data_IF_944173947010
#
_entry.id   IF_944173947010
#
_cell.length_a   1.000
_cell.length_b   1.000
_cell.length_c   1.000
_cell.angle_alpha   90.00
_cell.angle_beta   90.00
_cell.angle_gamma   90.00
#
_symmetry.space_group_name_H-M   'P 1'
#
loop_
_entity.id
_entity.type
_entity.pdbx_description
1 polymer ?
#
# COMPACT_ATOMS: atom_id res chain seq x y z
N UNK A 1 -7.82 20.15 5.96
CA UNK A 1 -6.97 18.46 5.84
C UNK A 1 -6.87 18.82 7.37
N UNK A 2 -6.96 17.48 8.45
CA UNK A 2 -6.73 17.41 9.69
C UNK A 2 -5.15 17.13 9.62
N UNK A 3 -4.50 17.72 10.44
CA UNK A 3 -3.10 17.61 10.90
C UNK A 3 -2.83 16.43 11.26
N UNK A 4 -1.66 15.71 10.76
CA UNK A 4 -0.78 14.41 11.02
C UNK A 4 -0.14 14.43 12.14
N UNK A 5 -0.20 15.58 12.74
CA UNK A 5 1.03 16.05 13.67
C UNK A 5 1.10 15.25 14.50
N UNK A 6 2.46 14.86 15.54
CA UNK A 6 2.69 13.68 16.30
C UNK A 6 2.46 12.16 16.10
N UNK A 7 1.70 11.84 14.95
CA UNK A 7 1.35 10.54 14.58
C UNK A 7 2.98 9.88 13.89
N UNK A 8 3.02 8.42 13.92
CA UNK A 8 3.91 7.85 13.40
C UNK A 8 3.43 6.72 12.01
N UNK A 9 3.95 6.75 10.67
CA UNK A 9 3.54 6.09 10.21
C UNK A 9 4.74 5.41 9.24
N UNK A 10 4.10 3.71 8.62
CA UNK A 10 4.54 3.04 8.63
C UNK A 10 4.47 2.80 6.79
N UNK A 11 4.78 2.69 5.92
CA UNK A 11 4.72 2.41 4.39
C UNK A 11 5.17 1.36 3.69
N UNK A 12 5.00 0.39 3.62
CA UNK A 12 5.51 -0.90 2.79
C UNK A 12 5.56 -0.25 1.67
N UNK A 13 6.83 -0.56 0.66
CA UNK A 13 7.29 -0.22 -0.42
C UNK A 13 7.06 1.33 -0.96
N UNK A 14 7.21 2.02 -0.08
CA UNK A 14 7.76 3.57 0.17
C UNK A 14 8.64 3.81 -0.84
N UNK A 15 9.69 3.16 -1.37
CA UNK A 15 10.31 4.03 -1.91
C UNK A 15 9.76 4.35 -3.46
N UNK A 16 9.18 4.30 -3.80
CA UNK A 16 8.69 4.89 -5.40
C UNK A 16 6.95 4.30 -6.01
N UNK A 17 6.37 4.96 -6.45
CA UNK A 17 5.29 4.57 -7.06
C UNK A 17 4.01 4.89 -5.88
N UNK A 18 3.40 4.72 -5.44
CA UNK A 18 2.13 4.74 -4.87
C UNK A 18 2.67 5.40 -3.34
N UNK A 19 3.52 3.80 -2.90
CA UNK A 19 4.15 4.24 -1.36
C UNK A 19 4.60 5.01 -1.43
N UNK A 20 5.73 5.36 -2.25
CA UNK A 20 6.31 7.01 -1.73
C UNK A 20 4.95 8.30 -1.74
N UNK A 21 4.35 8.55 -2.82
CA UNK A 21 3.61 9.42 -3.07
C UNK A 21 2.72 9.26 -1.74
N UNK A 22 2.49 8.25 -1.41
CA UNK A 22 1.59 8.09 0.09
C UNK A 22 2.67 8.41 1.12
N UNK A 23 3.68 8.40 1.31
CA UNK A 23 4.58 8.43 2.20
C UNK A 23 4.76 10.27 2.48
N UNK A 24 5.05 11.09 1.07
CA UNK A 24 5.52 12.12 1.31
C UNK A 24 4.04 12.68 1.63
N UNK A 25 2.70 12.57 1.41
CA UNK A 25 1.45 13.09 1.75
C UNK A 25 1.63 12.66 2.89
N UNK A 26 1.91 11.80 3.95
CA UNK A 26 1.74 11.66 5.11
C UNK A 26 2.57 13.04 5.95
N UNK A 27 3.91 12.71 5.66
CA UNK A 27 4.51 14.02 5.97
C UNK A 27 4.03 15.02 5.64
N UNK A 28 3.82 15.64 4.68
CA UNK A 28 3.30 16.90 4.46
C UNK A 28 2.23 17.46 5.35
N UNK A 29 1.29 16.66 6.18
CA UNK A 29 0.30 16.80 6.29
C UNK A 29 0.53 16.33 8.19
N UNK A 30 2.38 15.94 8.25
CA UNK A 30 3.25 16.61 9.91
C UNK A 30 3.20 14.96 10.51
N UNK A 31 3.23 13.87 10.25
CA UNK A 31 3.30 12.62 10.37
C UNK A 31 4.88 12.49 10.26
N UNK A 32 5.41 11.71 11.45
CA UNK A 32 6.57 10.88 11.25
C UNK A 32 6.47 9.83 10.10
N UNK A 33 7.83 9.48 9.09
CA UNK A 33 7.03 8.57 8.24
C UNK A 33 8.54 7.77 7.57
N UNK A 34 8.42 5.89 8.97
CA UNK A 34 9.31 5.21 7.85
C UNK A 34 8.83 4.46 6.46
N UNK A 35 9.79 4.41 5.80
CA UNK A 35 9.36 3.19 4.24
C UNK A 35 10.34 1.96 4.71
N UNK A 36 9.20 1.07 4.71
CA UNK A 36 9.96 -0.01 4.55
C UNK A 36 10.22 -0.82 2.75
N UNK A 37 11.75 -1.05 2.64
CA UNK A 37 11.88 -1.60 1.48
C UNK A 37 12.07 -3.03 1.37
N UNK A 38 12.80 -3.51 0.06
CA UNK A 38 13.16 -5.03 -0.25
C UNK A 38 14.48 -4.90 -0.55
N UNK A 39 14.41 -4.15 -1.48
CA UNK A 39 15.56 -4.33 -2.70
C UNK A 39 16.36 -3.14 -3.12
N UNK A 40 15.71 -2.04 -3.23
CA UNK A 40 16.12 -0.41 -3.47
C UNK A 40 16.05 0.57 -2.50
N UNK A 41 17.26 0.06 -1.90
CA UNK A 41 17.92 0.93 -1.06
C UNK A 41 17.94 2.76 -1.22
N UNK A 42 18.25 2.98 -2.31
CA UNK A 42 18.43 4.17 -2.75
C UNK A 42 17.74 4.98 -3.20
N UNK A 43 16.33 4.37 -3.45
CA UNK A 43 15.28 4.56 -3.64
C UNK A 43 14.40 5.11 -2.02
N UNK A 44 14.57 4.20 -1.43
CA UNK A 44 13.78 4.05 0.42
C UNK A 44 14.93 4.75 0.74
N UNK A 45 15.43 5.29 0.83
CA UNK A 45 16.68 6.67 1.46
C UNK A 45 16.11 7.72 0.78
N UNK A 46 16.30 8.17 -0.51
CA UNK A 46 15.74 9.30 -1.09
C UNK A 46 14.00 9.35 -0.67
N UNK A 47 13.36 8.44 -0.32
CA UNK A 47 12.51 9.31 -0.09
C UNK A 47 12.29 9.43 1.49
N UNK A 48 12.78 8.62 2.33
CA UNK A 48 13.30 9.40 3.79
C UNK A 48 13.61 10.53 4.20
N UNK A 49 14.87 10.92 3.04
CA UNK A 49 15.43 12.32 3.19
C UNK A 49 14.36 13.21 2.71
N UNK A 50 13.42 13.28 1.39
CA UNK A 50 12.20 14.11 1.33
C UNK A 50 11.40 13.46 2.50
N UNK A 51 11.16 12.97 3.28
CA UNK A 51 10.09 13.15 4.37
C UNK A 51 10.59 14.06 5.47
N UNK A 52 12.08 13.85 5.36
CA UNK A 52 12.65 14.72 6.51
C UNK A 52 12.89 16.43 5.96
N UNK A 53 12.61 16.44 4.36
CA UNK A 53 12.70 17.97 3.99
C UNK A 53 11.40 18.55 4.46
N UNK A 54 10.06 17.89 4.60
CA UNK A 54 8.98 18.20 5.28
C UNK A 54 8.79 18.94 6.75
N UNK A 55 10.15 18.36 7.26
CA UNK A 55 10.25 18.82 8.43
C UNK A 55 9.70 18.18 9.65
N UNK A 56 9.73 16.72 9.29
CA UNK A 56 9.01 15.23 10.14
C UNK A 56 10.52 14.29 10.27
N UNK A 57 9.97 13.41 11.23
CA UNK A 57 11.42 12.20 10.78
C UNK A 57 11.00 11.12 9.80
N UNK A 58 12.39 10.94 8.94
CA UNK A 58 12.34 9.84 8.18
C UNK A 58 13.14 9.01 8.30
N UNK A 59 12.59 7.35 8.02
CA UNK A 59 13.17 6.74 8.16
C UNK A 59 13.18 5.33 6.88
N UNK A 60 14.25 4.81 6.46
CA UNK A 60 13.79 3.75 5.66
C UNK A 60 14.51 2.24 6.34
N UNK A 61 13.70 1.12 6.53
CA UNK A 61 13.78 0.08 6.71
C UNK A 61 14.02 -1.23 5.93
N UNK A 62 15.12 -2.03 5.72
CA UNK A 62 14.91 -3.04 4.54
C UNK A 62 14.29 -3.92 5.61
N UNK A 63 13.14 -4.49 4.79
CA UNK A 63 12.36 -5.77 5.25
C UNK A 63 11.83 -6.06 3.85
N UNK A 64 11.54 -7.70 3.60
CA UNK A 64 11.05 -8.58 3.22
C UNK A 64 9.26 -8.93 3.32
N UNK A 65 8.57 -8.06 3.02
CA UNK A 65 6.92 -8.86 3.57
C UNK A 65 6.67 -10.24 3.63
N UNK A 66 7.23 -10.92 2.60
CA UNK A 66 7.06 -11.82 2.46
C UNK A 66 7.82 -13.35 3.36
N UNK A 67 8.40 -12.21 4.59
CA UNK A 67 8.92 -13.41 5.92
C UNK A 67 8.93 -12.79 6.74
N UNK A 68 7.89 -13.59 7.86
CA UNK A 68 7.91 -13.79 8.96
C UNK A 68 8.75 -13.19 9.50
N UNK A 69 10.13 -13.24 10.03
CA UNK A 69 10.93 -13.06 10.63
C UNK A 69 11.80 -11.54 10.47
N UNK A 70 11.92 -11.15 9.36
CA UNK A 70 12.03 -9.95 8.72
C UNK A 70 10.34 -8.92 8.79
N UNK A 71 9.42 -9.19 9.11
CA UNK A 71 8.48 -8.64 9.89
C UNK A 71 8.49 -8.57 10.78
N UNK A 72 8.70 -9.36 11.74
CA UNK A 72 9.01 -9.43 13.40
C UNK A 72 10.12 -8.43 13.72
N UNK A 73 11.41 -8.59 12.71
CA UNK A 73 12.57 -7.74 12.92
C UNK A 73 12.01 -6.18 12.41
N UNK A 74 11.39 -6.00 11.58
CA UNK A 74 11.13 -4.76 11.47
C UNK A 74 9.79 -4.20 12.41
N UNK A 75 8.61 -5.01 13.36
CA UNK A 75 8.57 -4.33 14.12
C UNK A 75 8.98 -4.15 15.54
N UNK A 76 10.05 -4.92 15.59
CA UNK A 76 10.83 -4.51 16.73
C UNK A 76 11.98 -3.42 16.41
N UNK A 77 12.35 -2.09 15.13
CA UNK A 77 12.68 -1.20 14.70
C UNK A 77 12.18 -0.37 14.58
N UNK A 78 10.90 -0.68 14.10
CA UNK A 78 9.54 0.73 14.09
C UNK A 78 9.33 1.10 15.85
N UNK A 79 9.30 -0.12 16.75
CA UNK A 79 8.95 0.13 18.06
C UNK A 79 10.60 1.28 18.66
N UNK A 80 11.82 0.36 18.64
CA UNK A 80 12.92 1.00 19.34
C UNK A 80 13.39 2.56 18.35
N UNK A 81 12.98 2.64 17.07
CA UNK A 81 13.10 3.87 16.47
C UNK A 81 12.42 4.84 16.82
N UNK A 82 11.12 4.34 16.72
CA UNK A 82 10.03 5.54 16.46
C UNK A 82 9.27 5.73 17.79
N UNK A 83 9.34 4.62 18.83
CA UNK A 83 8.39 4.63 19.72
C UNK A 83 6.98 4.26 19.88
N UNK A 84 6.03 4.48 18.48
CA UNK A 84 5.08 4.52 18.31
C UNK A 84 4.65 4.08 17.20
N UNK A 85 3.33 3.21 16.29
CA UNK A 85 3.26 3.12 15.19
C UNK A 85 1.39 3.57 15.11
N UNK A 86 0.92 4.48 14.61
CA UNK A 86 -0.30 4.87 14.38
C UNK A 86 -1.19 4.91 13.02
N UNK A 87 0.00 4.48 12.18
CA UNK A 87 -0.71 4.81 10.63
C UNK A 87 0.07 3.28 9.95
N UNK A 88 -0.24 2.22 9.61
CA UNK A 88 0.41 1.37 8.67
C UNK A 88 -0.18 1.36 7.15
N UNK A 89 0.47 1.75 6.16
CA UNK A 89 -0.02 1.70 4.79
C UNK A 89 0.64 -0.01 3.94
N UNK A 90 0.01 -0.99 3.91
CA UNK A 90 0.56 -2.06 2.96
C UNK A 90 0.60 -2.00 1.49
N UNK A 91 1.46 -1.26 0.97
CA UNK A 91 1.33 -0.55 -0.63
C UNK A 91 2.70 -1.28 -1.28
N UNK A 92 3.46 -2.18 -0.65
CA UNK A 92 4.33 -3.20 -1.20
C UNK A 92 3.61 -4.52 -1.87
N UNK A 93 4.47 -4.74 -3.26
CA UNK A 93 3.60 -5.42 -4.37
C UNK A 93 4.01 -6.00 -5.75
N UNK A 94 4.34 -6.68 -6.05
CA UNK A 94 4.52 -7.19 -7.20
C UNK A 94 3.62 -7.58 -8.29
N UNK A 95 3.90 -7.24 -9.73
CA UNK A 95 2.91 -8.24 -10.47
C UNK A 95 3.07 -9.41 -10.77
N UNK A 96 2.41 -9.77 -11.17
CA UNK A 96 2.27 -11.58 -12.06
C UNK A 96 2.56 -11.59 -13.30
N UNK A 97 3.36 -12.64 -13.79
CA UNK A 97 3.79 -12.61 -15.38
C UNK A 97 2.81 -12.94 -16.42
N UNK A 98 1.41 -13.25 -15.83
CA UNK A 98 0.61 -12.99 -16.85
C UNK A 98 0.45 -14.19 -17.49
N UNK A 99 0.43 -15.51 -17.12
CA UNK A 99 -0.02 -16.60 -17.46
C UNK A 99 -1.03 -16.69 -17.50
N UNK A 100 -1.86 -18.17 -18.47
CA UNK A 100 -3.44 -18.68 -18.18
C UNK A 100 -3.29 -19.43 -16.89
N UNK A 101 -3.96 -20.06 -16.13
CA UNK A 101 -4.49 -20.71 -15.14
C UNK A 101 -3.42 -21.98 -15.06
N UNK A 102 -3.43 -22.74 -16.40
CA UNK A 102 -3.38 -24.09 -16.64
C UNK A 102 -1.37 -23.72 -17.15
N UNK A 103 -0.67 -22.80 -17.74
CA UNK A 103 0.34 -22.29 -17.63
C UNK A 103 1.52 -21.74 -16.49
N UNK A 104 0.10 -21.50 -15.91
CA UNK A 104 1.30 -20.29 -14.38
C UNK A 104 1.77 -21.69 -13.37
N UNK A 105 3.34 -21.29 -13.60
CA UNK A 105 3.93 -22.28 -13.21
C UNK A 105 3.99 -22.11 -11.01
N UNK A 106 3.49 -23.03 -10.52
CA UNK A 106 3.37 -23.03 -9.18
C UNK A 106 4.32 -22.23 -8.49
N UNK A 107 5.18 -21.89 -8.68
CA UNK A 107 6.51 -20.78 -8.41
C UNK A 107 6.27 -19.73 -8.25
N UNK A 108 5.62 -19.34 -9.42
CA UNK A 108 4.74 -17.86 -9.96
C UNK A 108 3.76 -17.59 -8.62
N UNK A 109 2.91 -18.69 -8.78
CA UNK A 109 1.57 -17.96 -7.79
C UNK A 109 2.37 -18.18 -6.32
N UNK A 110 2.87 -19.12 -6.05
CA UNK A 110 4.02 -18.77 -4.42
C UNK A 110 4.20 -17.30 -3.93
N UNK A 111 4.90 -16.92 -5.17
CA UNK A 111 5.82 -15.56 -4.80
C UNK A 111 4.83 -15.13 -4.36
N UNK A 112 3.91 -14.65 -5.58
CA UNK A 112 2.49 -13.81 -5.89
C UNK A 112 2.00 -14.01 -4.10
N UNK A 113 1.24 -14.82 -4.13
CA UNK A 113 0.57 -14.61 -2.83
C UNK A 113 1.32 -14.59 -1.21
N UNK A 114 3.16 -15.16 -1.45
CA UNK A 114 3.70 -14.54 -0.38
C UNK A 114 3.58 -13.15 -0.11
N UNK A 115 3.98 -12.24 -1.19
CA UNK A 115 3.96 -11.22 -1.15
C UNK A 115 2.68 -10.35 -1.10
N UNK A 116 1.42 -10.60 -1.60
CA UNK A 116 0.05 -9.94 -1.40
C UNK A 116 -1.00 -10.71 -0.46
N UNK A 117 -0.60 -11.81 -0.14
CA UNK A 117 -1.63 -12.38 0.91
C UNK A 117 -0.74 -12.73 2.17
N UNK A 118 0.86 -13.25 2.82
CA UNK A 118 1.03 -13.65 3.47
C UNK A 118 2.10 -12.35 4.12
N UNK A 119 2.41 -11.42 3.32
CA UNK A 119 3.36 -10.70 4.08
C UNK A 119 2.39 -9.63 4.90
N UNK A 120 1.20 -9.32 4.01
CA UNK A 120 0.16 -8.28 5.01
C UNK A 120 0.10 -8.77 6.07
N UNK A 121 -0.59 -9.88 6.45
CA UNK A 121 -0.84 -10.97 7.45
C UNK A 121 0.28 -11.05 8.57
N UNK A 122 1.56 -11.36 8.05
CA UNK A 122 2.58 -11.22 9.05
C UNK A 122 3.04 -10.08 9.29
N UNK A 123 3.02 -9.05 8.51
CA UNK A 123 2.95 -7.52 9.17
C UNK A 123 2.22 -7.47 10.20
N UNK A 124 1.08 -7.26 9.92
CA UNK A 124 0.07 -6.95 10.34
C UNK A 124 0.01 -7.65 11.85
N UNK A 125 0.17 -8.73 11.67
CA UNK A 125 0.55 -9.93 13.30
C UNK A 125 1.46 -9.40 13.86
N UNK A 126 2.75 -8.74 13.16
CA UNK A 126 4.15 -8.77 14.29
C UNK A 126 3.59 -6.99 14.79
N UNK A 127 2.63 -5.97 14.04
CA UNK A 127 2.66 -4.83 14.48
C UNK A 127 1.35 -4.03 15.22
N UNK A 128 0.26 -5.26 15.08
CA UNK A 128 -1.09 -4.98 15.53
C UNK A 128 -0.87 -4.46 17.33
N UNK A 129 0.32 -5.53 18.09
CA UNK A 129 0.11 -4.85 19.81
C UNK A 129 1.02 -3.30 19.84
N UNK A 130 1.35 -3.00 18.70
CA UNK A 130 2.15 -1.87 18.81
C UNK A 130 1.37 -0.63 18.52
N UNK A 131 0.15 -0.84 17.77
CA UNK A 131 -0.65 0.08 16.92
C UNK A 131 -2.16 -0.41 18.02
N UNK A 132 -1.86 -1.38 18.55
CA UNK A 132 -3.27 -0.97 20.03
C UNK A 132 -2.90 -0.11 20.94
N UNK A 133 -1.71 0.33 21.33
CA UNK A 133 -1.47 1.00 22.09
C UNK A 133 -1.53 2.78 21.88
N UNK A 134 -1.95 3.45 20.66
CA UNK A 134 -2.44 3.89 20.11
C UNK A 134 -4.20 4.36 20.45
N UNK A 135 -4.49 5.53 21.05
CA UNK A 135 -5.65 6.25 21.34
C UNK A 135 -6.64 5.45 19.66
N UNK A 136 -6.48 6.08 18.70
CA UNK A 136 -6.69 5.89 17.38
C UNK A 136 -5.22 5.22 16.30
N UNK A 137 -5.72 3.90 15.67
CA UNK A 137 -4.70 3.80 14.78
C UNK A 137 -5.36 3.37 13.55
N UNK A 138 -4.59 3.84 12.51
CA UNK A 138 -5.03 3.60 11.14
C UNK A 138 -4.74 2.78 10.13
N UNK A 139 -5.24 1.63 9.28
CA UNK A 139 -4.70 0.75 8.12
C UNK A 139 -5.11 0.77 6.75
N UNK A 140 -4.36 0.73 6.40
CA UNK A 140 -4.83 1.12 4.60
C UNK A 140 -4.23 0.37 3.98
N UNK A 141 -4.36 -0.82 2.92
CA UNK A 141 -4.26 -1.70 1.85
C UNK A 141 -4.27 -1.40 1.01
N UNK A 142 -3.11 -1.24 -0.47
CA UNK A 142 -3.27 -0.84 -1.46
C UNK A 142 -3.90 -1.91 -2.17
N UNK A 143 -5.01 -2.44 -2.36
CA UNK A 143 -5.41 -3.49 -3.11
C UNK A 143 -5.57 -3.06 -5.11
N UNK A 144 -6.19 -3.15 -5.71
CA UNK A 144 -6.45 -3.38 -6.83
C UNK A 144 -7.98 -3.45 -7.54
N UNK A 145 -8.45 -2.90 -8.64
CA UNK A 145 -9.89 -2.90 -9.45
C UNK A 145 -9.76 -4.39 -10.02
N UNK A 146 -8.64 -4.72 -10.00
CA UNK A 146 -8.63 -6.13 -10.65
C UNK A 146 -9.29 -7.28 -9.55
N UNK A 147 -9.58 -6.90 -8.50
CA UNK A 147 -10.68 -7.70 -7.65
C UNK A 147 -11.80 -7.77 -8.03
N UNK A 148 -12.58 -6.89 -8.83
CA UNK A 148 -13.71 -6.97 -9.48
C UNK A 148 -13.88 -7.79 -10.84
N UNK A 149 -12.55 -7.09 -11.72
CA UNK A 149 -12.86 -7.68 -12.99
C UNK A 149 -12.43 -9.61 -12.94
N UNK A 150 -11.34 -9.44 -12.58
CA UNK A 150 -10.81 -10.70 -12.47
C UNK A 150 -10.44 -11.39 -13.87
N UNK A 151 -9.93 -10.45 -14.80
CA UNK A 151 -9.29 -10.75 -16.17
C UNK A 151 -8.59 -12.09 -16.46
N UNK A 152 -8.79 -12.79 -17.46
CA UNK A 152 -8.10 -13.66 -18.07
C UNK A 152 -6.40 -13.22 -17.40
N UNK A 153 -5.68 -14.43 -17.66
CA UNK A 153 -4.01 -13.88 -17.18
C UNK A 153 -3.66 -13.26 -15.92
N UNK A 154 -4.75 -13.03 -15.13
CA UNK A 154 -4.31 -11.83 -13.86
C UNK A 154 -4.49 -13.32 -12.27
N UNK A 155 -4.55 -14.61 -12.49
CA UNK A 155 -5.07 -15.47 -11.46
C UNK A 155 -4.09 -15.50 -10.10
N UNK A 156 -3.14 -15.29 -9.86
CA UNK A 156 -1.90 -15.03 -9.12
C UNK A 156 -2.26 -13.85 -8.54
N UNK A 157 -2.34 -12.72 -9.26
CA UNK A 157 -2.14 -11.43 -8.72
C UNK A 157 -4.30 -11.06 -7.92
N UNK A 158 -4.99 -11.46 -8.82
CA UNK A 158 -6.22 -11.16 -8.29
C UNK A 158 -6.77 -12.35 -7.02
N UNK A 159 -6.13 -13.26 -6.80
CA UNK A 159 -6.00 -13.87 -6.08
C UNK A 159 -5.20 -13.55 -4.75
N UNK A 160 -4.04 -13.07 -5.02
CA UNK A 160 -3.54 -12.70 -3.79
C UNK A 160 -4.02 -10.92 -3.16
N UNK A 161 -4.55 -10.05 -3.82
CA UNK A 161 -5.29 -9.15 -4.08
C UNK A 161 -6.57 -9.24 -3.25
N UNK A 162 -7.04 -10.55 -3.32
CA UNK A 162 -8.51 -10.35 -2.67
C UNK A 162 -8.08 -11.25 -1.70
N UNK A 163 -7.17 -11.63 -1.13
CA UNK A 163 -6.64 -12.34 -0.01
C UNK A 163 -6.48 -11.41 1.13
N UNK A 164 -5.55 -10.09 0.32
CA UNK A 164 -5.35 -8.97 1.11
C UNK A 164 -6.71 -8.42 1.89
N UNK A 165 -7.64 -8.00 0.76
CA UNK A 165 -8.97 -7.38 1.24
C UNK A 165 -9.76 -8.48 1.92
N UNK A 166 -9.61 -9.29 1.99
CA UNK A 166 -10.17 -10.33 3.00
C UNK A 166 -9.74 -10.18 4.59
N UNK A 167 -8.39 -9.89 4.41
CA UNK A 167 -8.25 -9.64 5.86
C UNK A 167 -8.01 -8.54 6.20
N UNK A 168 -8.04 -7.59 4.91
CA UNK A 168 -8.48 -6.42 5.68
C UNK A 168 -10.01 -6.38 6.42
N UNK A 169 -10.79 -6.81 5.84
CA UNK A 169 -11.96 -6.73 6.36
C UNK A 169 -12.00 -7.03 7.61
N UNK A 170 -11.56 -8.66 8.06
CA UNK A 170 -11.12 -9.48 8.70
C UNK A 170 -10.84 -8.58 10.08
N UNK A 171 -9.43 -8.05 10.28
CA UNK A 171 -8.78 -6.71 10.76
C UNK A 171 -9.71 -5.60 11.26
N UNK A 172 -10.74 -5.54 10.41
CA UNK A 172 -11.95 -4.31 10.80
C UNK A 172 -12.91 -4.33 12.06
N UNK A 173 -12.99 -5.98 11.80
CA UNK A 173 -14.16 -5.89 12.74
C UNK A 173 -12.82 -6.39 14.09
N UNK A 174 -12.12 -7.27 13.92
CA UNK A 174 -11.41 -7.42 15.04
C UNK A 174 -10.72 -6.73 16.32
N UNK A 175 -10.54 -5.70 15.61
CA UNK A 175 -9.76 -4.15 15.85
C UNK A 175 -10.31 -3.26 15.90
N UNK A 176 -11.52 -2.77 15.82
CA UNK A 176 -12.39 -1.95 16.25
C UNK A 176 -12.30 -1.29 17.56
N UNK A 177 -12.79 -2.38 18.98
CA UNK A 177 -12.63 -2.39 19.81
C UNK A 177 -11.47 -1.44 20.80
N UNK A 178 -10.24 -1.66 19.81
CA UNK A 178 -8.87 -1.04 20.22
C UNK A 178 -8.98 0.62 19.79
N UNK A 179 -10.39 1.26 19.02
CA UNK A 179 -10.14 2.39 18.16
C UNK A 179 -9.16 2.17 16.26
N UNK A 180 -9.12 1.03 16.15
CA UNK A 180 -8.48 1.11 14.59
C UNK A 180 -9.43 1.05 13.76
N UNK A 181 -8.91 1.85 12.99
CA UNK A 181 -9.66 1.82 11.29
C UNK A 181 -9.09 1.16 10.26
N UNK A 182 -9.03 0.68 9.64
CA UNK A 182 -9.01 -0.32 8.59
C UNK A 182 -9.94 -0.34 7.60
N UNK A 183 -9.18 0.35 5.96
CA UNK A 183 -9.67 0.21 4.59
C UNK A 183 -8.41 0.00 3.88
N UNK A 184 -9.41 -0.54 2.69
CA UNK A 184 -8.74 -0.64 1.62
C UNK A 184 -8.75 0.49 0.51
N UNK A 185 -8.19 0.66 -0.78
CA UNK A 185 -7.34 1.50 -1.39
C UNK A 185 -7.54 0.50 -2.57
N UNK A 186 -8.59 0.59 -3.81
CA UNK A 186 -8.27 -0.05 -4.72
C UNK A 186 -8.03 0.57 -6.31
N UNK A 187 -6.58 0.79 -6.65
CA UNK A 187 -6.47 1.47 -7.60
C UNK A 187 -7.00 0.92 -9.07
N UNK A 188 -7.43 1.45 -10.08
CA UNK A 188 -7.03 0.88 -11.51
C UNK A 188 -5.84 1.39 -11.84
N UNK A 189 -5.40 1.44 -13.26
CA UNK A 189 -4.12 2.23 -13.92
C UNK A 189 -3.39 3.08 -13.13
N UNK A 190 -2.19 3.22 -12.48
CA UNK A 190 -1.74 4.41 -11.85
C UNK A 190 -0.41 4.53 -12.56
N UNK A 191 -0.01 6.09 -12.97
CA UNK A 191 1.06 6.37 -13.25
C UNK A 191 2.69 6.19 -12.94
N UNK A 192 2.63 4.63 -12.65
CA UNK A 192 4.23 4.01 -11.70
C UNK A 192 4.55 3.31 -12.85
N UNK A 193 5.94 2.65 -12.53
CA UNK A 193 7.04 1.46 -12.68
C UNK A 193 5.97 0.03 -13.27
N UNK A 194 5.44 -0.14 -12.55
CA UNK A 194 4.31 -1.10 -12.80
C UNK A 194 3.22 -0.88 -13.89
N UNK A 195 2.66 0.28 -13.96
CA UNK A 195 1.50 0.44 -14.74
C UNK A 195 1.67 0.77 -15.85
N UNK A 196 2.91 1.18 -16.15
CA UNK A 196 3.43 1.44 -17.49
C UNK A 196 4.14 0.21 -17.94
N UNK A 197 4.45 -0.62 -17.09
CA UNK A 197 4.73 -2.19 -17.75
C UNK A 197 3.37 -2.75 -17.80
N UNK A 198 2.34 -2.83 -17.68
CA UNK A 198 1.15 -3.10 -17.28
C UNK A 198 0.60 -2.99 -18.69
N UNK A 199 0.77 -1.34 -18.95
CA UNK A 199 -0.38 -0.92 -20.21
C UNK A 199 0.83 -1.29 -21.01
N UNK A 200 1.89 -1.63 -21.51
CA UNK A 200 2.88 -2.14 -22.61
C UNK A 200 2.68 -3.29 -22.58
N UNK A 201 2.33 -4.12 -21.47
CA UNK A 201 2.12 -5.96 -21.67
C UNK A 201 0.91 -5.96 -22.46
N UNK A 202 -0.27 -5.65 -21.58
CA UNK A 202 -1.65 -5.66 -22.39
C UNK A 202 -2.03 -4.61 -23.42
N UNK A 203 -1.95 -3.32 -23.51
CA UNK A 203 -2.42 -2.82 -24.83
C UNK A 203 -1.18 -2.02 -25.73
N UNK A 204 0.20 -3.19 -25.64
CA UNK A 204 1.38 -2.32 -26.61
C UNK A 204 1.55 -0.60 -26.38
N UNK A 205 1.18 0.18 -25.40
CA UNK A 205 1.36 1.24 -25.58
C UNK A 205 2.82 1.76 -24.94
N UNK A 206 3.51 2.19 -25.66
CA UNK A 206 5.10 2.38 -25.14
C UNK A 206 5.09 3.33 -23.56
N UNK A 207 4.51 4.59 -24.09
CA UNK A 207 3.98 6.01 -23.36
C UNK A 207 2.84 5.43 -22.39
N UNK A 208 2.93 5.56 -21.09
CA UNK A 208 1.30 5.64 -20.50
C UNK A 208 0.57 6.89 -20.54
N UNK A 209 1.62 7.67 -21.12
CA UNK A 209 0.57 9.13 -21.46
C UNK A 209 -0.17 9.26 -22.65
N UNK A 210 -0.21 8.05 -23.57
CA UNK A 210 -0.97 7.97 -24.88
C UNK A 210 -2.32 7.77 -24.37
N UNK A 211 -2.48 6.56 -23.17
CA UNK A 211 -3.68 6.29 -22.81
C UNK A 211 -4.34 7.63 -21.83
N UNK A 212 -4.09 8.56 -21.92
CA UNK A 212 -4.59 9.94 -21.38
C UNK A 212 -6.01 10.10 -21.73
N UNK A 213 -5.81 9.82 -23.60
CA UNK A 213 -7.24 10.38 -24.41
C UNK A 213 -8.07 9.25 -23.95
N UNK A 214 -7.87 7.83 -23.80
CA UNK A 214 -9.35 7.30 -23.57
C UNK A 214 -9.42 6.81 -21.20
N UNK A 215 -8.51 7.81 -20.89
CA UNK A 215 -8.61 7.68 -19.44
C UNK A 215 -10.02 8.74 -19.03
N UNK A 216 -10.70 8.33 -18.00
CA UNK A 216 -11.67 9.15 -16.98
C UNK A 216 -11.12 10.59 -16.94
N UNK A 217 -11.70 11.49 -16.81
CA UNK A 217 -11.04 12.92 -16.83
C UNK A 217 -9.87 13.13 -17.57
N UNK A 218 -9.23 12.40 -18.36
CA UNK A 218 -8.50 13.03 -19.68
C UNK A 218 -7.10 12.63 -19.16
N UNK A 219 -6.59 11.91 -18.24
CA UNK A 219 -5.40 11.32 -17.78
C UNK A 219 -5.53 10.22 -17.08
N UNK A 220 -4.27 9.24 -17.43
CA UNK A 220 -4.06 8.10 -16.24
C UNK A 220 -3.87 8.64 -14.78
N UNK A 221 -4.60 7.67 -13.98
CA UNK A 221 -4.70 7.85 -12.40
C UNK A 221 -3.10 8.74 -11.39
N UNK A 222 -2.61 9.51 -11.18
CA UNK A 222 -1.59 9.28 -10.46
C UNK A 222 -1.22 8.94 -9.09
N UNK A 223 0.08 8.63 -8.76
CA UNK A 223 0.11 8.08 -7.25
C UNK A 223 -0.19 8.86 -6.39
N UNK A 224 -0.43 10.20 -6.44
CA UNK A 224 -0.43 11.57 -5.51
C UNK A 224 -2.26 11.10 -4.98
N UNK A 225 -2.99 11.01 -6.66
CA UNK A 225 -4.71 11.09 -6.52
C UNK A 225 -4.87 9.86 -5.46
N UNK A 226 -4.11 9.01 -5.62
CA UNK A 226 -4.61 7.55 -4.52
C UNK A 226 -3.84 7.75 -3.43
N UNK A 227 -2.71 9.14 -2.81
CA UNK A 227 -2.09 8.82 -1.80
C UNK A 227 -3.40 9.82 -1.01
N UNK A 228 -3.91 11.04 -1.88
CA UNK A 228 -4.98 12.03 -1.49
C UNK A 228 -6.43 11.13 -0.76
N UNK A 229 -6.54 9.99 -1.43
CA UNK A 229 -7.58 9.24 -0.87
C UNK A 229 -7.02 8.44 1.01
N UNK A 230 -6.10 7.79 0.26
CA UNK A 230 -5.03 7.51 1.75
C UNK A 230 -5.12 8.63 2.78
N UNK A 231 -4.80 9.87 2.69
CA UNK A 231 -5.14 11.19 3.57
C UNK A 231 -5.96 11.05 3.98
N UNK A 232 -7.07 10.76 3.40
CA UNK A 232 -8.92 11.10 3.74
C UNK A 232 -8.88 10.06 4.70
N UNK A 233 -8.58 8.64 4.70
CA UNK A 233 -8.88 7.40 4.95
C UNK A 233 -7.83 7.26 6.52
N UNK A 234 -6.80 8.08 6.94
CA UNK A 234 -6.16 8.27 8.00
C UNK A 234 -6.29 9.80 8.60
N UNK A 235 -7.11 10.17 8.65
CA UNK A 235 -7.76 11.71 8.87
C UNK A 235 -8.77 11.79 9.91
N UNK A 236 -8.96 12.77 10.74
CA UNK A 236 -10.13 12.90 11.30
C UNK A 236 -11.41 12.80 10.82
N UNK A 237 -11.31 13.52 9.31
CA UNK A 237 -12.54 13.68 8.83
C UNK A 237 -12.97 11.93 8.26
N UNK A 238 -11.87 11.15 8.42
CA UNK A 238 -12.82 9.64 8.28
C UNK A 238 -12.86 8.60 9.38
N UNK A 239 -13.04 9.53 10.71
CA UNK A 239 -13.41 9.68 12.05
C UNK A 239 -14.21 7.87 12.47
N UNK A 240 -15.64 8.17 11.37
CA UNK A 240 -16.13 7.08 11.23
C UNK A 240 -15.90 5.94 10.30
N UNK A 241 -14.84 5.79 9.28
CA UNK A 241 -14.68 4.91 8.19
C UNK A 241 -13.93 4.14 8.42
N UNK A 242 -14.82 2.93 8.30
CA UNK A 242 -13.70 1.53 8.90
C UNK A 242 -14.73 0.34 7.88
N UNK A 243 -13.43 -0.72 7.57
CA UNK A 243 -13.95 -1.81 6.54
C UNK A 243 -14.65 -1.15 5.33
N UNK A 244 -14.32 -0.14 4.50
CA UNK A 244 -14.52 0.27 3.59
C UNK A 244 -13.62 -0.25 2.32
N UNK A 245 -13.76 -0.32 1.40
CA UNK A 245 -13.14 -0.47 0.13
C UNK A 245 -13.61 0.54 -0.98
N UNK A 246 -12.68 1.50 -1.33
CA UNK A 246 -12.93 2.88 -1.94
C UNK A 246 -11.94 2.48 -3.61
N UNK A 247 -12.70 2.43 -4.60
CA UNK A 247 -12.04 2.26 -5.88
C UNK A 247 -11.63 3.38 -6.33
N UNK A 248 -10.49 3.33 -6.81
CA UNK A 248 -9.98 4.99 -7.12
C UNK A 248 -9.77 4.39 -9.03
N UNK A 249 -10.60 4.44 -9.73
CA UNK A 249 -10.37 4.29 -10.94
C UNK A 249 -11.14 5.17 -12.07
N UNK A 250 -11.29 6.14 -11.70
CA UNK A 250 -12.64 6.99 -12.45
C UNK A 250 -13.82 6.70 -12.59
N UNK A 251 -14.45 5.71 -12.28
CA UNK A 251 -15.32 5.11 -12.60
C UNK A 251 -15.53 3.88 -13.79
N UNK A 252 -14.29 3.49 -13.99
CA UNK A 252 -13.92 2.77 -15.11
C UNK A 252 -14.84 1.03 -15.17
N UNK A 253 -15.09 0.38 -13.83
CA UNK A 253 -15.10 -0.84 -13.19
C UNK A 253 -16.95 -0.66 -12.45
#
# INVERSE_FOLDING_TARGET
MGSLAGRTALVTGGGRGIGRAIALALAADGADVAVAYRRDEDAAHKTAAAVEAEGVRGHAFRASVDDLEECRALARRVESDLGALDILVHSAGIASRGHSVADTDPAELERVLRVHAFGPHHLSQALLPLMRRAERSDMVFVSSVITDGMPPFSGPYSMGKAAMEALAQTIAKEERRHGMHVNVVAPGVVDTDMGRRLVRATAGIEDIRQADASSPYGHVCTPEEVADVVRFLVSDAASYVTAQRVVIDGGTF
#
